data_IF_269154746563
#
_entry.id   IF_269154746563
#
_cell.length_a   1.000
_cell.length_b   1.000
_cell.length_c   1.000
_cell.angle_alpha   90.00
_cell.angle_beta   90.00
_cell.angle_gamma   90.00
#
_symmetry.space_group_name_H-M   'P 1'
#
loop_
_entity.id
_entity.type
_entity.pdbx_description
1 polymer ?
#
# COMPACT_ATOMS: atom_id res chain seq x y z
N UNK A 1 -10.40 13.10 -20.84
CA UNK A 1 -10.12 12.50 -20.34
C UNK A 1 -9.57 10.61 -20.09
N UNK A 2 -8.89 10.31 -20.26
CA UNK A 2 -8.99 8.45 -20.32
C UNK A 2 -9.10 8.03 -18.86
N UNK A 3 -9.72 6.88 -18.66
CA UNK A 3 -9.77 6.14 -17.54
C UNK A 3 -8.61 5.17 -17.10
N UNK A 4 -8.31 5.74 -15.77
CA UNK A 4 -7.05 5.25 -14.90
C UNK A 4 -7.18 3.87 -15.01
N UNK A 5 -5.87 3.35 -15.72
CA UNK A 5 -5.57 1.89 -15.69
C UNK A 5 -5.75 0.93 -14.25
N UNK A 6 -4.81 1.83 -13.44
CA UNK A 6 -5.22 1.22 -11.73
C UNK A 6 -6.36 1.38 -10.80
N UNK A 7 -7.10 2.40 -11.12
CA UNK A 7 -8.14 3.17 -10.73
C UNK A 7 -9.13 3.30 -11.80
N UNK A 8 -9.73 1.96 -12.62
CA UNK A 8 -10.58 2.16 -13.33
C UNK A 8 -11.98 3.40 -12.74
N UNK A 9 -12.26 2.90 -12.01
CA UNK A 9 -13.60 4.11 -11.47
C UNK A 9 -13.39 5.71 -11.89
N UNK A 10 -11.76 5.99 -11.98
CA UNK A 10 -11.35 7.03 -12.04
C UNK A 10 -10.72 7.70 -13.16
N UNK A 11 -10.88 8.90 -13.46
CA UNK A 11 -10.36 9.52 -14.84
C UNK A 11 -9.05 10.15 -14.55
N UNK A 12 -8.01 10.04 -15.45
CA UNK A 12 -6.89 10.21 -15.38
C UNK A 12 -6.15 11.03 -16.43
N UNK A 13 -4.83 11.70 -16.09
CA UNK A 13 -4.23 12.56 -16.86
C UNK A 13 -2.74 12.51 -16.24
N UNK A 14 -2.21 12.88 -17.45
CA UNK A 14 -0.35 13.23 -16.82
C UNK A 14 -0.41 14.71 -17.23
N UNK A 15 0.39 15.40 -16.10
CA UNK A 15 0.84 16.73 -16.34
C UNK A 15 2.46 16.65 -16.72
N UNK A 16 2.86 16.93 -17.55
CA UNK A 16 4.32 16.68 -18.32
C UNK A 16 5.23 18.05 -18.08
N UNK A 17 6.23 18.04 -18.85
CA UNK A 17 7.29 19.10 -18.39
C UNK A 17 6.90 20.10 -17.54
N UNK A 18 6.67 19.56 -15.93
CA UNK A 18 7.13 20.21 -14.61
C UNK A 18 8.34 20.50 -13.96
N UNK A 19 8.56 21.65 -13.28
CA UNK A 19 9.89 22.20 -12.99
C UNK A 19 10.00 21.29 -11.81
N UNK A 20 11.18 20.54 -11.56
CA UNK A 20 11.26 19.93 -10.60
C UNK A 20 12.03 20.50 -9.35
N UNK A 21 11.13 20.52 -8.31
CA UNK A 21 11.80 20.58 -6.77
C UNK A 21 10.43 21.96 -6.85
N UNK A 22 9.57 22.37 -7.80
CA UNK A 22 8.31 23.25 -7.43
C UNK A 22 7.43 23.06 -7.13
N UNK A 23 6.82 22.85 -6.16
CA UNK A 23 4.97 23.20 -5.68
C UNK A 23 4.42 23.14 -6.44
N UNK A 24 2.83 22.49 -7.03
CA UNK A 24 2.15 22.66 -8.06
C UNK A 24 0.54 22.66 -6.90
N UNK A 25 -0.21 23.70 -7.27
CA UNK A 25 -1.35 23.68 -6.43
C UNK A 25 -2.47 23.05 -7.78
N UNK A 26 -2.85 21.71 -7.63
CA UNK A 26 -3.77 21.23 -9.18
C UNK A 26 -4.84 21.28 -8.91
N UNK A 27 -6.02 22.04 -9.33
CA UNK A 27 -6.77 22.33 -9.74
C UNK A 27 -8.06 21.65 -10.38
N UNK A 28 -9.08 20.74 -10.00
CA UNK A 28 -9.66 20.30 -11.21
C UNK A 28 -11.31 20.75 -10.80
N UNK A 29 -12.10 20.71 -11.99
CA UNK A 29 -13.36 21.26 -11.80
C UNK A 29 -14.19 19.98 -13.23
N UNK A 30 -15.19 19.65 -12.56
CA UNK A 30 -16.35 19.19 -13.60
C UNK A 30 -17.33 19.85 -14.64
N UNK A 31 -17.27 19.83 -15.18
CA UNK A 31 -17.99 20.77 -16.45
C UNK A 31 -19.03 19.97 -17.65
N UNK A 32 -20.14 20.28 -17.61
CA UNK A 32 -20.85 19.51 -19.08
C UNK A 32 -21.52 21.04 -19.74
N UNK A 33 -22.05 20.33 -20.63
CA UNK A 33 -22.70 21.14 -21.77
C UNK A 33 -23.45 22.31 -20.99
N UNK A 34 -24.52 22.28 -20.06
CA UNK A 34 -25.26 23.24 -19.81
C UNK A 34 -24.62 23.90 -18.19
N UNK A 35 -23.82 23.33 -18.17
CA UNK A 35 -23.01 24.44 -16.69
C UNK A 35 -21.45 24.36 -17.50
N UNK A 36 -21.02 25.41 -18.17
CA UNK A 36 -19.42 25.65 -18.69
C UNK A 36 -18.81 26.14 -18.01
N UNK A 37 -19.33 26.86 -17.13
CA UNK A 37 -18.28 27.34 -16.13
C UNK A 37 -17.75 25.91 -15.13
N UNK A 38 -18.09 25.07 -14.69
CA UNK A 38 -18.01 24.36 -14.27
C UNK A 38 -18.18 24.23 -12.42
N UNK A 39 -18.25 23.41 -11.62
CA UNK A 39 -18.41 23.71 -9.99
C UNK A 39 -17.28 24.42 -9.53
N UNK A 40 -17.41 24.00 -8.01
CA UNK A 40 -16.40 24.51 -7.59
C UNK A 40 -15.10 23.66 -7.86
N UNK A 41 -14.03 24.04 -7.61
CA UNK A 41 -12.70 23.15 -7.88
C UNK A 41 -12.21 22.66 -6.79
N UNK A 42 -11.92 20.86 -7.24
CA UNK A 42 -11.23 19.98 -5.77
C UNK A 42 -9.74 20.99 -6.28
N UNK A 43 -9.27 20.84 -5.17
CA UNK A 43 -7.46 21.09 -5.78
C UNK A 43 -6.71 19.86 -4.22
N UNK A 44 -5.33 19.85 -5.10
CA UNK A 44 -4.66 19.07 -4.39
C UNK A 44 -3.53 19.59 -4.46
N UNK A 45 -2.37 19.83 -3.56
CA UNK A 45 -1.42 20.36 -3.33
C UNK A 45 -0.19 19.43 -3.81
N UNK A 46 0.66 19.50 -5.00
CA UNK A 46 2.17 18.38 -4.64
C UNK A 46 2.96 18.47 -3.67
N UNK A 47 2.25 17.53 -2.26
CA UNK A 47 3.42 17.63 -1.21
C UNK A 47 4.66 16.42 -2.10
N UNK A 48 5.33 17.48 -2.13
CA UNK A 48 7.17 16.46 -2.29
C UNK A 48 7.64 16.53 -0.51
N UNK A 49 6.95 16.71 -0.11
CA UNK A 49 7.84 17.15 1.11
C UNK A 49 8.52 16.30 2.35
N UNK A 50 8.61 14.85 1.66
CA UNK A 50 9.49 13.70 1.88
C UNK A 50 10.10 13.22 0.86
N UNK A 51 9.05 13.19 -0.23
CA UNK A 51 9.48 12.33 -1.63
C UNK A 51 9.07 11.35 -1.70
N UNK A 52 8.31 10.44 -0.31
CA UNK A 52 8.10 9.18 -0.35
C UNK A 52 6.60 8.77 -1.09
N UNK A 53 6.55 7.24 -1.57
CA UNK A 53 4.85 7.26 -1.61
C UNK A 53 4.50 7.03 -0.61
N UNK A 54 3.10 7.48 -0.43
CA UNK A 54 2.23 7.11 0.35
C UNK A 54 2.17 5.40 1.05
N UNK A 55 1.41 4.89 2.01
CA UNK A 55 1.43 3.80 2.29
C UNK A 55 0.47 3.04 1.71
N UNK A 56 0.29 1.83 1.27
CA UNK A 56 -0.44 0.97 1.13
C UNK A 56 -2.08 1.10 1.60
N UNK A 57 -3.07 1.12 0.89
CA UNK A 57 -4.27 1.30 1.02
C UNK A 57 -4.98 -0.10 1.63
N UNK A 58 -6.14 -0.01 2.61
CA UNK A 58 -6.81 -1.19 2.61
C UNK A 58 -6.05 -2.35 3.33
N UNK A 59 -5.14 -2.25 3.71
CA UNK A 59 -4.17 -3.48 4.55
C UNK A 59 -5.13 -4.37 5.17
N UNK A 60 -5.27 -5.59 5.01
CA UNK A 60 -6.19 -7.15 5.83
C UNK A 60 -4.90 -7.96 5.49
N UNK A 61 -5.97 -8.68 6.69
CA UNK A 61 -5.45 -10.35 6.63
C UNK A 61 -6.64 -11.19 5.82
N UNK A 62 -6.73 -11.99 4.94
CA UNK A 62 -8.24 -12.63 4.08
C UNK A 62 -7.96 -13.83 4.50
N UNK A 63 -7.08 -14.73 4.91
CA UNK A 63 -6.76 -15.66 5.24
C UNK A 63 -5.68 -16.22 6.83
N UNK A 64 -6.25 -16.57 7.65
CA UNK A 64 -5.29 -16.86 9.00
C UNK A 64 -5.68 -18.58 9.14
N UNK A 65 -4.40 -19.24 9.30
CA UNK A 65 -3.85 -20.58 9.71
C UNK A 65 -3.13 -20.09 10.78
N UNK A 66 -2.85 -22.03 10.83
CA UNK A 66 -1.99 -21.78 12.27
C UNK A 66 -0.24 -21.75 11.66
N UNK A 67 -0.15 -21.80 10.68
CA UNK A 67 1.40 -21.70 9.93
C UNK A 67 1.19 -20.44 8.76
N UNK A 68 0.38 -19.78 8.75
CA UNK A 68 0.09 -18.60 7.78
C UNK A 68 -0.55 -17.74 7.45
N UNK A 69 -0.44 -16.99 6.80
CA UNK A 69 -1.13 -15.49 6.74
C UNK A 69 -0.87 -15.16 5.27
N UNK A 70 -2.24 -14.90 5.55
CA UNK A 70 -2.70 -14.12 3.41
C UNK A 70 -2.98 -12.91 4.16
N UNK A 71 -2.35 -12.09 3.13
CA UNK A 71 -2.53 -10.43 2.83
C UNK A 71 -3.11 -10.32 1.64
N UNK A 72 -3.86 -9.09 1.86
CA UNK A 72 -4.26 -8.16 0.58
C UNK A 72 -4.54 -6.85 1.60
N UNK A 73 -3.68 -6.39 0.06
CA UNK A 73 -3.64 -5.00 0.13
C UNK A 73 -3.83 -3.66 -1.42
N UNK A 74 -4.16 -2.85 -1.65
CA UNK A 74 -4.20 -1.99 -2.39
C UNK A 74 -3.24 -0.78 -2.50
N UNK A 75 -3.10 -0.15 -3.78
CA UNK A 75 -1.71 0.53 -4.15
C UNK A 75 -1.98 1.99 -3.75
N UNK A 76 -0.97 2.98 -2.91
CA UNK A 76 -1.18 3.88 -2.76
C UNK A 76 -1.34 4.75 -3.49
N UNK A 77 -2.29 5.84 -3.53
CA UNK A 77 -2.65 7.30 -4.24
C UNK A 77 -1.51 7.93 -4.54
N UNK A 78 -0.59 7.95 -4.25
CA UNK A 78 0.18 8.54 -3.78
C UNK A 78 1.93 8.06 -4.03
N UNK A 79 2.41 7.48 -5.05
CA UNK A 79 3.60 6.78 -5.26
C UNK A 79 4.95 8.06 -5.16
N UNK A 80 4.85 8.96 -5.35
CA UNK A 80 6.11 10.05 -5.94
C UNK A 80 7.35 9.12 -6.55
N UNK A 81 7.25 8.94 -7.59
CA UNK A 81 7.98 8.10 -8.22
C UNK A 81 7.39 6.78 -9.10
N UNK A 82 8.13 6.15 -9.67
CA UNK A 82 7.46 4.72 -10.17
C UNK A 82 7.69 3.53 -8.92
N UNK A 83 6.25 2.57 -8.89
CA UNK A 83 6.54 1.55 -7.95
C UNK A 83 7.21 0.58 -8.89
N UNK A 84 8.42 -0.06 -7.93
CA UNK A 84 9.20 -0.75 -8.09
C UNK A 84 8.74 -2.83 -7.14
N UNK A 85 8.21 -2.25 -6.45
CA UNK A 85 8.18 -3.69 -5.60
C UNK A 85 7.20 -3.11 -4.10
N UNK A 86 7.13 -4.05 -3.28
CA UNK A 86 5.72 -3.88 -1.87
C UNK A 86 7.26 -4.72 -1.08
N UNK A 87 7.28 -4.15 -0.29
CA UNK A 87 8.39 -4.78 0.99
C UNK A 87 7.34 -5.43 2.06
N UNK A 88 7.08 -6.59 2.71
CA UNK A 88 6.56 -7.07 3.78
C UNK A 88 7.64 -6.80 4.92
N UNK A 89 7.70 -6.64 6.18
CA UNK A 89 7.66 -6.91 7.21
C UNK A 89 7.07 -7.47 8.68
N UNK A 90 7.84 -8.56 8.98
CA UNK A 90 7.11 -9.27 9.63
C UNK A 90 7.98 -9.75 11.39
N UNK A 91 7.00 -9.08 12.35
CA UNK A 91 7.85 -9.01 13.88
C UNK A 91 6.72 -9.62 14.41
N UNK A 92 7.38 -10.95 14.82
CA UNK A 92 6.75 -11.87 15.76
C UNK A 92 6.58 -10.99 16.97
N UNK A 93 5.63 -10.67 17.88
CA UNK A 93 5.46 -9.88 18.87
C UNK A 93 4.88 -10.73 20.34
N UNK A 94 4.03 -11.61 20.19
CA UNK A 94 4.31 -12.48 21.16
C UNK A 94 3.49 -14.27 20.73
N UNK A 95 4.09 -15.42 21.57
CA UNK A 95 4.10 -16.40 21.35
C UNK A 95 3.69 -16.98 22.65
N UNK A 96 2.40 -18.21 22.25
CA UNK A 96 2.38 -19.19 23.35
C UNK A 96 3.49 -19.88 24.28
N UNK A 97 4.69 -20.17 23.93
CA UNK A 97 5.69 -20.45 24.63
C UNK A 97 6.10 -19.09 24.63
N UNK A 98 6.40 -18.11 25.64
CA UNK A 98 7.12 -16.84 25.75
C UNK A 98 8.93 -17.42 25.64
N UNK A 99 9.04 -18.24 26.16
CA UNK A 99 10.70 -18.43 26.12
C UNK A 99 11.23 -18.79 24.58
N UNK A 100 10.56 -19.40 23.57
CA UNK A 100 10.40 -19.56 22.15
C UNK A 100 10.01 -17.93 21.45
N UNK A 101 9.47 -17.22 22.16
CA UNK A 101 9.40 -15.66 21.47
C UNK A 101 10.80 -15.35 21.28
N UNK A 102 11.23 -14.71 20.17
CA UNK A 102 10.34 -13.77 18.75
C UNK A 102 11.40 -14.00 17.91
N UNK A 103 11.03 -14.76 16.93
CA UNK A 103 11.36 -14.98 15.56
C UNK A 103 11.88 -13.67 14.69
N UNK A 104 13.39 -13.83 14.24
CA UNK A 104 13.41 -12.73 13.04
C UNK A 104 13.13 -13.16 11.87
N UNK A 105 11.85 -12.67 11.29
CA UNK A 105 11.38 -13.00 10.39
C UNK A 105 11.53 -12.50 8.91
N UNK A 106 12.62 -12.76 7.66
CA UNK A 106 12.80 -12.04 6.68
C UNK A 106 11.95 -11.09 6.42
N UNK A 107 12.66 -10.25 6.14
CA UNK A 107 11.65 -9.39 5.09
C UNK A 107 11.04 -9.99 3.46
N UNK A 108 10.30 -9.38 3.11
CA UNK A 108 9.98 -10.07 1.80
C UNK A 108 9.45 -9.22 0.92
N UNK A 109 10.32 -9.06 -0.44
CA UNK A 109 10.01 -8.02 -1.35
C UNK A 109 9.04 -8.93 -2.91
N UNK A 110 8.36 -8.07 -2.72
CA UNK A 110 7.19 -8.13 -4.11
C UNK A 110 7.99 -7.35 -5.17
N UNK A 111 8.20 -8.16 -6.30
CA UNK A 111 8.18 -7.18 -7.31
C UNK A 111 7.20 -7.40 -8.49
N UNK A 112 6.75 -5.65 -8.84
CA UNK A 112 5.72 -5.53 -9.66
C UNK A 112 6.32 -5.70 -10.94
N UNK A 113 5.74 -6.24 -12.08
CA UNK A 113 5.81 -6.96 -12.79
C UNK A 113 5.27 -6.27 -13.89
N UNK A 114 3.56 -6.11 -12.65
CA UNK A 114 2.67 -5.19 -13.67
C UNK A 114 1.59 -4.65 -12.57
N UNK A 115 1.35 -3.06 -12.72
CA UNK A 115 0.86 -2.57 -11.99
C UNK A 115 -0.46 -2.78 -11.82
N UNK A 116 -1.70 -3.14 -11.07
CA UNK A 116 -2.76 -3.78 -10.72
C UNK A 116 -3.44 -2.59 -9.46
N UNK A 117 -4.56 -2.84 -9.46
CA UNK A 117 -5.26 -2.22 -7.98
C UNK A 117 -5.00 -2.75 -6.66
N UNK A 118 -4.60 -4.02 -6.67
CA UNK A 118 -4.45 -4.58 -5.28
C UNK A 118 -4.11 -5.86 -5.12
N UNK A 119 -2.53 -6.59 -4.48
CA UNK A 119 -2.22 -6.76 -4.65
C UNK A 119 -2.26 -8.08 -3.28
N UNK A 120 -1.81 -9.30 -2.95
CA UNK A 120 -1.85 -10.38 -1.78
C UNK A 120 -0.51 -10.81 -1.59
N UNK A 121 -0.25 -11.09 -0.83
CA UNK A 121 0.83 -12.45 -0.62
C UNK A 121 0.13 -13.26 0.49
N UNK A 122 0.51 -14.53 1.22
CA UNK A 122 0.69 -15.04 1.71
C UNK A 122 1.99 -15.56 2.47
N UNK A 123 2.06 -14.74 3.66
CA UNK A 123 2.96 -15.87 4.25
C UNK A 123 3.28 -16.88 5.44
N UNK A 124 3.81 -18.11 5.04
CA UNK A 124 4.51 -19.34 5.12
C UNK A 124 5.08 -19.54 6.52
N UNK A 125 4.74 -20.61 7.26
CA UNK A 125 6.09 -20.65 8.28
C UNK A 125 5.92 -19.93 9.86
N UNK A 126 5.04 -19.69 9.68
CA UNK A 126 4.59 -18.87 11.53
C UNK A 126 4.47 -20.19 12.38
N UNK A 127 4.46 -19.45 13.68
CA UNK A 127 4.23 -20.43 14.36
C UNK A 127 2.67 -20.39 15.11
N UNK A 128 2.03 -21.27 15.55
CA UNK A 128 0.56 -21.22 15.66
C UNK A 128 0.23 -20.66 17.06
N UNK A 129 -0.71 -19.80 17.11
CA UNK A 129 -1.28 -19.37 18.38
C UNK A 129 0.06 -17.79 18.63
N UNK A 130 0.41 -17.53 17.97
CA UNK A 130 1.29 -16.01 18.05
C UNK A 130 0.87 -14.59 17.42
N UNK A 131 1.27 -14.08 18.08
CA UNK A 131 0.32 -12.57 17.41
C UNK A 131 1.92 -11.83 16.38
N UNK A 132 1.30 -11.12 15.64
CA UNK A 132 2.40 -10.70 14.34
C UNK A 132 2.01 -9.42 13.88
N UNK A 133 2.96 -8.17 14.41
CA UNK A 133 3.18 -7.12 13.86
C UNK A 133 3.66 -7.26 12.58
N UNK A 134 2.63 -7.15 11.17
CA UNK A 134 2.72 -7.16 9.64
C UNK A 134 2.54 -5.74 9.23
N UNK A 135 4.37 -5.18 8.56
CA UNK A 135 3.85 -3.49 7.96
C UNK A 135 4.27 -4.08 6.40
N UNK A 136 3.32 -3.41 5.11
CA UNK A 136 3.52 -3.26 4.12
C UNK A 136 3.76 -1.77 3.82
N UNK A 137 4.94 -1.58 2.64
CA UNK A 137 5.46 -0.29 2.11
C UNK A 137 5.98 -0.50 1.14
N UNK A 138 5.41 0.65 -0.07
CA UNK A 138 6.07 0.40 -1.38
C UNK A 138 7.33 0.87 -1.28
N UNK A 139 7.86 0.47 -2.45
CA UNK A 139 9.80 0.93 -2.65
C UNK A 139 9.48 1.21 -4.17
N UNK A 140 10.02 2.73 -4.13
CA UNK A 140 10.33 3.78 -5.62
C UNK A 140 11.60 3.39 -6.13
N UNK A 141 11.94 4.89 -5.79
CA UNK A 141 13.87 5.07 -5.50
C UNK A 141 13.66 4.90 -4.23
N UNK A 142 12.66 5.16 -3.09
CA UNK A 142 13.13 5.02 -1.54
C UNK A 142 11.73 4.27 -1.45
N UNK A 143 11.85 4.12 0.45
CA UNK A 143 10.98 3.47 0.59
C UNK A 143 9.81 4.85 0.87
N UNK A 144 8.78 3.99 0.88
CA UNK A 144 7.53 4.80 1.07
C UNK A 144 6.75 4.35 2.39
N UNK A 145 6.16 4.89 2.98
CA UNK A 145 5.25 5.19 4.09
C UNK A 145 4.69 3.74 3.98
N UNK A 146 4.47 2.97 5.48
CA UNK A 146 4.35 1.57 6.20
C UNK A 146 2.45 1.71 6.50
N UNK A 147 2.35 0.83 6.13
CA UNK A 147 0.86 0.12 7.03
C UNK A 147 1.06 -0.74 7.45
N UNK A 148 0.03 -1.13 8.76
CA UNK A 148 0.38 -2.12 9.67
C UNK A 148 -0.92 -2.44 10.28
N UNK A 149 -0.52 -3.69 10.35
CA UNK A 149 -1.79 -4.46 11.43
C UNK A 149 -1.07 -5.94 12.04
N UNK A 150 -2.09 -5.82 12.91
CA UNK A 150 -1.65 -7.03 14.03
C UNK A 150 -2.69 -8.06 13.82
N UNK A 151 -2.07 -9.54 13.52
CA UNK A 151 -2.61 -10.51 13.51
C UNK A 151 -2.07 -11.84 14.36
N UNK A 152 -3.26 -12.51 14.39
CA UNK A 152 -2.73 -13.88 15.56
C UNK A 152 -3.19 -14.80 14.65
N UNK A 153 -2.02 -15.96 14.91
CA UNK A 153 -2.35 -16.96 13.79
C UNK A 153 -3.56 -18.09 15.02
N UNK A 154 -3.85 -19.00 14.24
CA UNK A 154 -4.73 -20.01 15.18
C UNK A 154 -4.07 -21.01 15.61
N UNK A 155 -4.39 -21.76 16.79
CA UNK A 155 -3.95 -22.45 17.38
C UNK A 155 -3.98 -24.15 16.37
N UNK A 156 -2.89 -24.87 16.54
CA UNK A 156 -3.09 -26.38 15.78
C UNK A 156 -4.43 -27.02 16.74
N UNK A 157 -5.25 -26.46 15.73
CA UNK A 157 -6.36 -28.06 16.42
C UNK A 157 -6.03 -29.59 16.67
N UNK A 158 -5.92 -29.98 17.51
CA UNK A 158 -5.46 -31.58 18.01
C UNK A 158 -6.61 -32.27 17.16
#
# INVERSE_FOLDING_TARGET
LKKCIYWPKFYCTTLENLIPNDQYTIKMRAKSLDYPKGGWPASIDSHFDDGLSEKPENLSATSIGSKHITLEWNIPRIFNGVLKSFIINTEEISSEDNAKCCENIPDIEIKITKEISYYNHTIYNLKPNSTYLIAVLSKTSSYGQTNKIYVTTISNVD
#
